data_IF_307246876375
#
_entry.id   IF_307246876375
#
_cell.length_a   1.000
_cell.length_b   1.000
_cell.length_c   1.000
_cell.angle_alpha   90.00
_cell.angle_beta   90.00
_cell.angle_gamma   90.00
#
_symmetry.space_group_name_H-M   'P 1'
#
loop_
_entity.id
_entity.type
_entity.pdbx_description
1 polymer ?
#
# COMPACT_ATOMS: atom_id res chain seq x y z
N UNK A 1 29.49 -3.11 18.26
CA UNK A 1 29.80 -3.66 17.00
C UNK A 1 28.64 -2.88 16.32
N UNK A 2 29.03 -1.61 15.63
CA UNK A 2 28.21 -0.69 14.80
C UNK A 2 27.01 -1.84 14.11
N UNK A 3 25.97 -1.75 14.39
CA UNK A 3 25.12 -2.69 13.28
C UNK A 3 24.92 -1.56 12.37
N UNK A 4 25.73 -1.99 10.77
CA UNK A 4 25.81 -1.64 9.38
C UNK A 4 24.06 -1.71 9.33
N UNK A 5 23.44 0.02 9.19
CA UNK A 5 22.50 0.37 8.56
C UNK A 5 22.40 0.08 7.30
N UNK A 6 21.38 -1.21 7.24
CA UNK A 6 21.34 -1.96 5.36
C UNK A 6 21.29 -0.34 4.48
N UNK A 7 21.90 -0.38 3.85
CA UNK A 7 21.16 0.54 2.73
C UNK A 7 20.25 0.14 1.66
N UNK A 8 19.26 1.13 1.83
CA UNK A 8 18.02 0.70 1.06
C UNK A 8 18.23 0.02 -1.09
N UNK A 9 18.10 -0.48 -0.97
CA UNK A 9 17.97 -0.77 -2.73
C UNK A 9 17.71 0.30 -3.51
N UNK A 10 18.54 0.46 -4.73
CA UNK A 10 18.41 1.56 -5.28
C UNK A 10 16.89 1.91 -5.59
N UNK A 11 15.99 1.13 -6.10
CA UNK A 11 14.49 1.61 -5.98
C UNK A 11 13.62 2.09 -4.70
N UNK A 12 14.53 2.11 -3.49
CA UNK A 12 13.68 2.53 -2.58
C UNK A 12 14.29 3.98 -1.87
N UNK A 13 15.31 4.29 -2.51
CA UNK A 13 16.10 5.04 -2.14
C UNK A 13 15.13 6.43 -2.82
N UNK A 14 15.32 7.54 -1.47
CA UNK A 14 14.57 8.91 -1.79
C UNK A 14 15.41 9.88 -0.65
N UNK A 15 14.97 10.87 -1.29
CA UNK A 15 15.33 11.95 -0.71
C UNK A 15 13.88 12.97 -0.57
N UNK A 16 13.34 12.91 0.79
CA UNK A 16 12.21 13.17 1.46
C UNK A 16 11.44 12.76 0.18
N UNK A 17 10.40 13.37 -0.25
CA UNK A 17 9.55 13.03 -1.23
C UNK A 17 10.12 12.21 -2.72
N UNK A 18 11.47 12.51 -3.53
CA UNK A 18 11.59 12.36 -3.85
C UNK A 18 12.40 10.85 -4.43
N UNK A 19 11.73 10.26 -5.41
CA UNK A 19 12.77 9.19 -5.44
C UNK A 19 14.28 9.56 -5.77
N UNK A 20 15.42 8.76 -5.80
CA UNK A 20 16.62 9.02 -6.22
C UNK A 20 16.67 9.46 -7.84
N UNK A 21 17.72 10.42 -8.20
CA UNK A 21 18.02 10.85 -9.38
C UNK A 21 18.44 9.58 -10.21
N UNK A 22 18.95 8.62 -9.63
CA UNK A 22 19.05 7.28 -10.89
C UNK A 22 18.39 6.51 -11.06
N UNK A 23 17.15 6.86 -10.73
CA UNK A 23 16.17 5.98 -11.37
C UNK A 23 15.44 6.78 -12.33
N UNK A 24 15.87 8.07 -12.73
CA UNK A 24 15.57 8.74 -13.79
C UNK A 24 16.26 8.66 -14.86
N UNK A 25 18.06 8.63 -14.82
CA UNK A 25 18.66 8.01 -15.10
C UNK A 25 18.19 6.71 -16.04
N UNK A 26 17.72 5.98 -15.37
CA UNK A 26 17.60 4.36 -15.96
C UNK A 26 16.76 4.49 -16.63
N UNK A 27 15.54 5.28 -16.64
CA UNK A 27 14.11 5.59 -17.06
C UNK A 27 14.65 6.49 -18.69
N UNK A 28 15.54 7.18 -18.72
CA UNK A 28 15.96 8.21 -20.23
C UNK A 28 16.81 6.91 -20.30
N UNK A 29 17.54 6.34 -19.92
CA UNK A 29 18.58 5.34 -20.75
C UNK A 29 18.88 4.03 -19.66
N UNK A 30 18.52 2.65 -20.04
CA UNK A 30 17.44 2.43 -21.30
C UNK A 30 15.98 1.75 -21.37
N UNK A 31 15.57 2.44 -19.75
CA UNK A 31 14.64 2.20 -19.39
C UNK A 31 14.47 1.08 -18.65
N UNK A 32 15.14 -0.01 -18.50
CA UNK A 32 15.33 -1.41 -17.45
C UNK A 32 16.94 -1.63 -17.31
N UNK A 33 17.02 -1.64 -15.93
CA UNK A 33 18.56 -2.21 -15.48
C UNK A 33 18.60 -3.43 -14.77
N UNK A 34 19.47 -3.83 -14.53
CA UNK A 34 20.10 -5.37 -13.58
C UNK A 34 19.90 -4.26 -12.28
N UNK A 35 19.39 -4.54 -10.92
CA UNK A 35 19.53 -4.11 -9.66
C UNK A 35 19.67 -5.43 -8.86
N UNK A 36 19.89 -5.06 -7.38
CA UNK A 36 19.77 -5.96 -6.44
C UNK A 36 18.56 -5.27 -5.33
N UNK A 37 17.77 -6.47 -4.88
CA UNK A 37 16.52 -6.00 -4.13
C UNK A 37 16.90 -6.39 -2.72
N UNK A 38 15.93 -5.88 -2.05
CA UNK A 38 16.45 -5.83 -0.67
C UNK A 38 16.49 -7.08 0.37
N UNK A 39 16.79 -8.19 -0.42
CA UNK A 39 17.15 -9.75 0.31
C UNK A 39 18.58 -10.01 -0.44
N UNK A 40 19.25 -9.01 -1.16
CA UNK A 40 20.36 -9.52 -2.05
C UNK A 40 20.00 -10.26 -3.43
N UNK A 41 19.38 -10.37 -3.99
CA UNK A 41 18.54 -11.04 -5.12
C UNK A 41 18.94 -10.27 -6.33
N UNK A 42 19.24 -10.81 -7.61
CA UNK A 42 19.69 -9.90 -9.05
C UNK A 42 17.93 -9.62 -9.45
N UNK A 43 17.61 -8.46 -9.92
CA UNK A 43 16.20 -8.16 -10.29
C UNK A 43 16.22 -6.92 -11.40
N UNK A 44 15.68 -7.43 -12.35
CA UNK A 44 15.42 -6.24 -13.40
C UNK A 44 14.08 -5.44 -13.30
N UNK A 45 14.80 -4.27 -13.07
CA UNK A 45 14.17 -2.98 -12.95
C UNK A 45 13.74 -2.42 -14.18
N UNK A 46 12.44 -2.21 -14.45
CA UNK A 46 11.61 -1.44 -14.96
C UNK A 46 11.21 -0.11 -14.33
N UNK A 47 11.83 1.12 -15.19
CA UNK A 47 11.36 2.50 -14.70
C UNK A 47 10.46 3.35 -15.48
N UNK A 48 9.98 2.73 -17.25
CA UNK A 48 9.53 3.76 -17.82
C UNK A 48 7.96 3.33 -17.41
N UNK A 49 7.21 4.32 -17.69
CA UNK A 49 5.78 4.27 -17.33
C UNK A 49 5.18 3.55 -18.09
N UNK A 50 5.11 3.35 -19.50
CA UNK A 50 4.64 2.31 -20.60
C UNK A 50 4.66 1.00 -20.85
N UNK A 51 6.22 1.12 -19.73
CA UNK A 51 6.58 -0.64 -19.81
C UNK A 51 6.07 -1.03 -18.85
N UNK A 52 6.50 -0.27 -17.75
CA UNK A 52 5.65 -0.70 -16.24
C UNK A 52 4.07 -1.41 -16.35
N UNK A 53 3.56 -0.60 -17.06
CA UNK A 53 1.88 -0.85 -17.70
C UNK A 53 1.71 -1.98 -18.81
N UNK A 54 2.84 -2.17 -19.53
CA UNK A 54 2.84 -3.08 -20.19
C UNK A 54 3.25 -4.91 -19.44
N UNK A 55 4.13 -4.64 -18.66
CA UNK A 55 5.00 -5.78 -17.92
C UNK A 55 3.56 -6.44 -16.66
N UNK A 56 2.98 -5.16 -16.12
CA UNK A 56 1.71 -5.15 -15.46
C UNK A 56 0.22 -5.75 -15.83
N UNK A 57 0.31 -5.85 -17.66
CA UNK A 57 -1.11 -6.03 -18.04
C UNK A 57 -1.32 -7.97 -18.39
N UNK A 58 0.59 -7.60 -18.49
CA UNK A 58 0.47 -8.89 -19.33
C UNK A 58 0.81 -10.14 -18.14
N UNK A 59 0.18 -10.64 -17.52
CA UNK A 59 0.09 -11.63 -16.49
C UNK A 59 0.49 -13.15 -16.89
N UNK A 60 0.48 -13.52 -18.38
CA UNK A 60 0.89 -14.73 -19.44
C UNK A 60 2.28 -14.29 -19.41
N UNK A 61 3.16 -13.56 -19.18
CA UNK A 61 3.93 -13.93 -19.48
C UNK A 61 5.16 -13.09 -18.00
N UNK A 62 4.65 -12.37 -17.66
CA UNK A 62 4.70 -12.02 -16.09
C UNK A 62 4.00 -12.72 -15.11
N UNK A 63 4.14 -13.58 -14.46
CA UNK A 63 3.41 -14.23 -13.34
C UNK A 63 3.69 -13.55 -12.02
N UNK A 64 2.72 -13.46 -11.25
CA UNK A 64 2.78 -13.11 -9.67
C UNK A 64 3.32 -14.21 -9.28
N UNK A 65 3.24 -15.35 -9.38
CA UNK A 65 3.68 -16.94 -9.03
C UNK A 65 4.87 -17.35 -8.83
N UNK A 66 5.53 -17.29 -7.63
CA UNK A 66 6.82 -17.74 -7.62
C UNK A 66 6.95 -19.32 -8.08
N UNK A 67 7.87 -19.25 -9.31
CA UNK A 67 8.10 -20.49 -9.83
C UNK A 67 8.71 -21.52 -8.65
N UNK A 68 8.33 -22.56 -8.72
CA UNK A 68 8.90 -23.75 -8.05
C UNK A 68 10.26 -24.01 -8.01
N UNK A 69 10.74 -24.35 -6.30
CA UNK A 69 12.23 -24.23 -6.00
C UNK A 69 12.66 -22.90 -5.62
N UNK A 70 11.83 -21.71 -6.09
CA UNK A 70 12.59 -20.39 -5.35
C UNK A 70 12.56 -20.20 -3.72
N UNK A 71 13.81 -19.80 -3.32
CA UNK A 71 13.62 -19.70 -2.33
C UNK A 71 14.03 -18.57 -1.86
N UNK A 72 13.46 -17.63 -0.85
CA UNK A 72 13.81 -16.49 -0.67
C UNK A 72 15.06 -16.43 0.46
N UNK A 73 15.98 -15.60 0.34
CA UNK A 73 16.84 -15.47 0.80
C UNK A 73 16.92 -15.39 2.53
N UNK A 74 17.26 -16.30 3.38
CA UNK A 74 16.90 -15.55 4.94
C UNK A 74 15.67 -16.59 5.49
N UNK A 75 14.92 -17.14 4.13
CA UNK A 75 13.90 -17.59 4.83
C UNK A 75 14.15 -18.72 5.05
N UNK A 76 13.19 -19.37 6.23
CA UNK A 76 13.21 -20.78 6.92
C UNK A 76 12.99 -21.73 5.59
N UNK A 77 13.48 -23.12 5.88
CA UNK A 77 12.51 -24.12 4.65
C UNK A 77 10.96 -24.36 5.30
N UNK A 78 10.26 -24.45 4.25
CA UNK A 78 8.64 -24.62 4.93
C UNK A 78 8.37 -25.50 4.12
N UNK A 79 7.30 -26.85 4.38
CA UNK A 79 7.14 -27.68 4.00
C UNK A 79 6.18 -27.63 2.55
N UNK A 80 5.94 -28.26 1.90
CA UNK A 80 4.70 -28.01 0.52
C UNK A 80 3.05 -27.32 1.49
N UNK A 81 3.27 -28.04 2.15
CA UNK A 81 1.28 -27.65 2.49
C UNK A 81 2.25 -26.13 3.54
N UNK A 82 2.75 -26.14 4.08
CA UNK A 82 3.07 -24.50 4.84
C UNK A 82 2.76 -23.60 3.37
N UNK A 83 3.91 -23.73 2.55
CA UNK A 83 3.96 -23.32 1.14
C UNK A 83 2.27 -22.96 0.84
N UNK A 84 1.69 -24.11 0.35
CA UNK A 84 0.05 -24.02 -0.41
C UNK A 84 -0.72 -23.27 0.39
N UNK A 85 -0.55 -23.58 2.04
CA UNK A 85 -1.26 -22.78 2.75
C UNK A 85 -0.76 -21.12 3.10
N UNK A 86 -0.16 -20.98 2.87
CA UNK A 86 0.88 -19.28 2.75
C UNK A 86 0.74 -18.41 1.59
N UNK A 87 0.28 -19.76 0.54
CA UNK A 87 -0.31 -18.76 -1.00
C UNK A 87 -1.65 -18.45 -0.74
N UNK A 88 -2.56 -19.70 0.20
CA UNK A 88 -4.05 -19.91 0.09
C UNK A 88 -4.46 -18.73 0.21
N UNK A 89 -5.62 -17.66 -1.01
CA UNK A 89 -6.46 -16.68 -0.38
C UNK A 89 -5.34 -15.01 -0.62
N UNK A 90 -4.69 -15.52 -0.50
CA UNK A 90 -3.51 -14.46 -1.48
C UNK A 90 -3.75 -13.67 -2.47
N UNK A 91 -4.46 -13.23 -3.08
CA UNK A 91 -4.42 -12.29 -4.43
C UNK A 91 -3.32 -11.82 -4.49
N UNK A 92 -2.59 -11.12 -4.08
CA UNK A 92 -0.83 -10.72 -4.34
C UNK A 92 -0.37 -11.46 -5.17
N UNK A 93 -0.02 -13.02 -4.77
CA UNK A 93 0.40 -14.39 -5.26
C UNK A 93 0.06 -14.83 -6.05
N UNK A 94 -1.47 -14.62 -6.63
CA UNK A 94 -1.84 -15.76 -7.53
C UNK A 94 -2.04 -15.10 -8.94
N UNK A 95 -1.89 -15.80 -10.37
CA UNK A 95 -2.42 -15.36 -11.48
C UNK A 95 -3.79 -15.42 -12.23
N UNK A 96 -4.66 -15.19 -13.07
CA UNK A 96 -5.51 -16.32 -13.74
C UNK A 96 -5.65 -17.40 -13.93
N UNK A 97 -6.55 -18.50 -13.63
CA UNK A 97 -7.94 -18.44 -13.25
C UNK A 97 -8.21 -18.05 -11.79
N UNK A 98 -7.34 -18.29 -10.98
CA UNK A 98 -7.27 -18.50 -9.76
C UNK A 98 -7.50 -16.78 -8.78
N UNK A 99 -6.95 -15.99 -9.69
CA UNK A 99 -6.50 -14.65 -9.03
C UNK A 99 -8.21 -14.31 -9.55
N UNK A 100 -8.56 -14.10 -10.50
CA UNK A 100 -9.90 -13.98 -10.82
C UNK A 100 -11.40 -14.50 -10.17
N UNK A 101 -11.07 -15.91 -9.64
CA UNK A 101 -12.43 -16.51 -8.97
C UNK A 101 -12.23 -15.98 -7.42
N UNK A 102 -11.23 -15.76 -7.00
CA UNK A 102 -11.38 -15.10 -5.63
C UNK A 102 -11.79 -13.36 -6.25
N UNK A 103 -11.52 -12.29 -6.50
CA UNK A 103 -11.53 -11.24 -7.00
C UNK A 103 -12.55 -11.05 -6.95
N UNK A 104 -13.57 -12.28 -7.89
CA UNK A 104 -15.10 -11.80 -8.45
C UNK A 104 -15.65 -11.82 -7.15
N UNK A 105 -15.22 -13.01 -6.13
CA UNK A 105 -16.38 -12.46 -4.90
C UNK A 105 -16.06 -11.30 -3.74
N UNK A 106 -14.81 -10.47 -4.12
CA UNK A 106 -14.99 -9.91 -3.42
C UNK A 106 -15.16 -7.87 -3.89
N UNK A 107 -14.70 -8.19 -5.38
CA UNK A 107 -15.49 -7.03 -6.09
C UNK A 107 -16.81 -6.29 -5.55
N UNK A 108 -18.22 -6.83 -5.53
CA UNK A 108 -19.51 -6.35 -5.20
C UNK A 108 -19.02 -5.53 -3.62
N UNK A 109 -17.83 -5.92 -2.74
CA UNK A 109 -18.10 -5.43 -1.46
C UNK A 109 -16.83 -3.70 -2.02
N UNK A 110 -16.10 -3.91 -2.85
CA UNK A 110 -15.52 -2.25 -3.22
C UNK A 110 -15.89 -1.53 -3.74
N UNK A 111 -17.37 -1.82 -4.36
CA UNK A 111 -17.61 -1.04 -5.64
C UNK A 111 -18.59 0.42 -4.88
N UNK A 112 -18.58 1.50 -5.55
CA UNK A 112 -18.93 3.42 -5.25
C UNK A 112 -20.45 2.91 -4.66
N UNK A 113 -20.82 1.82 -5.26
CA UNK A 113 -22.34 2.11 -4.02
C UNK A 113 -22.28 1.75 -2.75
N UNK A 114 -21.47 0.52 -2.55
CA UNK A 114 -20.91 -0.13 -1.11
C UNK A 114 -20.35 0.92 -0.12
N UNK A 115 -19.24 1.55 -1.00
CA UNK A 115 -18.53 2.87 -0.17
C UNK A 115 -19.50 3.94 0.22
N UNK A 116 -20.10 4.05 -0.53
CA UNK A 116 -21.00 5.71 -0.10
C UNK A 116 -22.27 5.09 1.05
N UNK A 117 -21.99 3.67 1.46
CA UNK A 117 -22.80 3.05 2.65
C UNK A 117 -22.01 3.42 3.97
N UNK A 118 -20.67 3.31 3.88
CA UNK A 118 -19.36 3.42 4.82
C UNK A 118 -19.52 5.22 5.00
N UNK A 119 -19.78 6.02 3.93
CA UNK A 119 -19.09 7.34 4.00
C UNK A 119 -19.65 7.81 5.47
N UNK A 120 -20.79 7.55 5.93
CA UNK A 120 -21.33 8.69 7.23
C UNK A 120 -20.46 7.97 8.41
N UNK A 121 -19.79 6.87 8.62
CA UNK A 121 -19.24 6.23 9.49
C UNK A 121 -17.62 6.77 9.24
N UNK A 122 -16.89 6.81 7.97
CA UNK A 122 -15.90 7.26 7.86
C UNK A 122 -15.92 8.50 8.58
N UNK A 123 -16.46 9.12 8.05
CA UNK A 123 -16.70 10.57 8.87
C UNK A 123 -16.63 10.75 10.12
N UNK A 124 -17.51 9.81 10.80
CA UNK A 124 -17.85 9.83 12.18
C UNK A 124 -16.15 9.57 13.04
N UNK A 125 -16.12 8.13 12.40
CA UNK A 125 -14.09 8.29 12.62
C UNK A 125 -13.21 9.19 12.59
N UNK A 126 -13.38 9.80 12.10
CA UNK A 126 -12.58 10.93 11.42
C UNK A 126 -12.57 12.65 12.59
N UNK A 127 -14.00 12.72 12.61
CA UNK A 127 -14.41 13.35 13.67
C UNK A 127 -13.86 13.13 14.75
N UNK A 128 -14.12 11.83 15.60
CA UNK A 128 -13.97 11.90 16.57
C UNK A 128 -12.15 11.83 16.69
N UNK A 129 -11.46 11.58 15.79
CA UNK A 129 -10.02 11.80 16.16
C UNK A 129 -9.27 13.27 15.77
N UNK A 130 -10.44 14.42 15.23
CA UNK A 130 -10.09 15.49 15.45
C UNK A 130 -10.40 15.96 16.81
N UNK A 131 -11.91 15.71 17.20
CA UNK A 131 -11.75 16.21 18.79
C UNK A 131 -10.83 15.63 19.88
N UNK A 132 -10.37 14.25 19.71
CA UNK A 132 -9.40 13.65 20.61
C UNK A 132 -7.94 14.40 20.55
N UNK A 133 -7.53 15.15 19.32
CA UNK A 133 -6.61 15.76 18.98
C UNK A 133 -6.70 16.77 19.44
N UNK A 134 -7.87 17.64 19.39
CA UNK A 134 -8.48 18.93 19.82
C UNK A 134 -8.27 18.98 21.47
N UNK A 135 -9.01 17.98 21.83
CA UNK A 135 -9.09 17.62 23.75
C UNK A 135 -7.28 17.75 23.98
N UNK A 136 -6.35 16.96 23.57
CA UNK A 136 -4.87 16.40 23.75
C UNK A 136 -3.79 18.13 23.57
N UNK A 137 -4.42 18.51 22.84
CA UNK A 137 -3.82 20.25 22.69
C UNK A 137 -2.50 19.88 21.86
N UNK A 138 -2.24 20.95 21.07
CA UNK A 138 -0.49 20.96 20.19
C UNK A 138 0.50 20.97 21.69
N UNK A 139 1.83 20.02 21.26
CA UNK A 139 1.90 19.54 20.11
C UNK A 139 1.68 18.09 19.76
N UNK A 140 1.01 17.51 18.82
CA UNK A 140 0.50 15.98 18.31
C UNK A 140 1.30 15.25 17.39
N UNK A 141 1.66 14.24 17.71
CA UNK A 141 1.87 13.45 16.81
C UNK A 141 0.61 13.01 15.94
N UNK A 142 0.95 13.48 14.61
CA UNK A 142 0.00 13.30 13.32
C UNK A 142 -0.13 11.59 13.00
N UNK A 143 0.58 11.34 12.98
CA UNK A 143 0.21 9.41 12.24
C UNK A 143 0.14 9.02 13.54
N UNK A 144 0.33 8.84 15.11
CA UNK A 144 -0.32 7.90 15.59
C UNK A 144 -2.14 8.75 15.81
N UNK A 145 -1.93 9.82 16.11
CA UNK A 145 -3.31 10.35 16.80
C UNK A 145 -4.35 10.51 15.45
N UNK A 146 -3.95 10.41 13.88
CA UNK A 146 -4.76 10.52 13.21
C UNK A 146 -4.70 9.80 11.96
N UNK A 147 -3.47 9.80 11.40
CA UNK A 147 -2.95 9.10 9.79
C UNK A 147 -3.48 7.22 10.10
N UNK A 148 -3.02 6.65 11.13
CA UNK A 148 -2.76 5.58 11.63
C UNK A 148 -4.25 4.79 11.80
N UNK A 149 -4.65 5.20 12.75
CA UNK A 149 -6.37 5.15 13.51
C UNK A 149 -7.13 4.97 12.47
N UNK A 150 -7.52 6.15 11.88
CA UNK A 150 -8.68 5.65 10.60
C UNK A 150 -8.57 5.01 9.86
N UNK A 151 -7.70 4.52 8.97
CA UNK A 151 -7.88 3.57 8.20
C UNK A 151 -7.88 1.96 8.58
N UNK A 152 -6.96 2.18 10.09
CA UNK A 152 -7.16 0.78 10.67
C UNK A 152 -8.38 0.87 11.46
N UNK A 153 -9.38 1.41 11.92
CA UNK A 153 -10.91 1.35 12.56
C UNK A 153 -11.13 1.37 11.04
N UNK A 154 -11.64 1.72 9.86
CA UNK A 154 -12.41 1.26 8.82
C UNK A 154 -12.37 0.21 8.10
N UNK A 155 -11.04 -0.56 8.50
CA UNK A 155 -10.84 -1.74 7.62
C UNK A 155 -11.51 -2.65 8.82
N UNK A 156 -10.92 -2.78 10.19
CA UNK A 156 -11.57 -3.22 11.04
C UNK A 156 -13.15 -3.38 11.05
N UNK A 157 -14.17 -2.84 10.80
CA UNK A 157 -15.22 -2.74 10.62
C UNK A 157 -15.84 -3.23 9.74
N UNK A 158 -15.02 -2.95 8.62
CA UNK A 158 -15.08 -3.61 7.13
C UNK A 158 -15.15 -5.29 7.60
N UNK A 159 -14.03 -5.63 8.37
CA UNK A 159 -13.56 -7.00 8.32
C UNK A 159 -14.21 -7.83 9.12
N UNK A 160 -14.91 -7.05 9.81
CA UNK A 160 -15.56 -7.48 11.45
C UNK A 160 -14.31 -8.28 12.62
N UNK A 161 -13.55 -7.15 12.59
CA UNK A 161 -12.12 -7.40 13.26
C UNK A 161 -12.88 -6.89 14.64
N UNK A 162 -12.69 -7.30 16.00
CA UNK A 162 -12.89 -6.24 17.22
C UNK A 162 -12.33 -5.13 17.34
N UNK A 163 -12.82 -4.18 17.68
CA UNK A 163 -11.73 -2.67 17.94
C UNK A 163 -10.46 -2.79 19.13
N UNK A 164 -11.12 -3.47 20.28
CA UNK A 164 -10.07 -4.10 20.89
C UNK A 164 -7.96 -4.61 20.82
N UNK A 165 -8.53 -5.55 19.83
CA UNK A 165 -7.63 -6.11 18.73
C UNK A 165 -6.51 -5.31 18.42
N UNK A 166 -7.15 -4.25 17.90
CA UNK A 166 -6.35 -3.12 16.47
C UNK A 166 -4.62 -3.42 17.04
N UNK A 167 -4.64 -2.49 18.15
CA UNK A 167 -3.04 -2.39 18.28
C UNK A 167 -1.83 -3.63 18.02
N UNK A 168 -2.63 -4.65 18.54
CA UNK A 168 -1.68 -5.56 18.54
C UNK A 168 -1.46 -6.21 16.70
N UNK A 169 -2.57 -6.00 15.86
CA UNK A 169 -2.66 -6.11 14.71
C UNK A 169 -1.55 -4.96 14.12
N UNK A 170 -1.29 -3.67 14.61
CA UNK A 170 -0.94 -2.83 14.08
C UNK A 170 0.72 -2.81 14.25
N UNK A 171 0.68 -3.45 15.06
CA UNK A 171 2.20 -3.64 15.63
C UNK A 171 2.76 -5.01 14.87
N UNK A 172 2.07 -5.92 14.72
CA UNK A 172 2.65 -7.00 13.66
C UNK A 172 2.73 -6.45 12.15
N UNK A 173 1.88 -5.76 11.51
CA UNK A 173 1.90 -5.11 10.73
C UNK A 173 2.84 -4.48 9.98
N UNK A 174 3.21 -3.34 10.91
CA UNK A 174 4.49 -2.46 11.04
C UNK A 174 5.62 -3.20 10.78
N UNK A 175 5.74 -4.65 12.02
CA UNK A 175 7.19 -5.61 12.19
C UNK A 175 7.24 -6.48 10.58
N UNK A 176 5.82 -6.98 10.42
CA UNK A 176 5.92 -7.84 8.91
C UNK A 176 6.14 -6.86 7.78
N UNK A 177 6.23 -5.76 7.94
CA UNK A 177 6.30 -4.86 6.16
C UNK A 177 7.82 -4.23 6.41
N UNK A 178 8.40 -4.14 7.62
CA UNK A 178 9.95 -3.73 7.94
C UNK A 178 11.27 -4.21 7.26
N UNK A 179 11.69 -4.10 6.36
CA UNK A 179 12.34 -4.68 5.33
C UNK A 179 13.64 -4.64 6.48
N UNK A 180 14.00 -3.84 7.48
CA UNK A 180 15.32 -4.02 8.09
C UNK A 180 15.14 -5.58 8.75
N UNK A 181 13.96 -5.68 9.37
CA UNK A 181 13.27 -7.37 10.52
C UNK A 181 14.24 -8.37 9.63
N UNK A 182 14.94 -9.41 9.92
CA UNK A 182 15.09 -10.57 9.70
C UNK A 182 14.09 -11.11 9.08
N UNK A 183 14.04 -11.76 8.04
CA UNK A 183 13.34 -12.19 6.96
C UNK A 183 12.17 -13.26 8.13
N UNK A 184 12.55 -14.17 9.13
CA UNK A 184 12.11 -15.06 9.96
C UNK A 184 11.33 -14.25 10.59
N UNK A 185 11.77 -13.41 11.49
CA UNK A 185 10.73 -12.99 12.02
C UNK A 185 9.28 -12.12 11.66
N UNK A 186 9.31 -11.87 10.16
CA UNK A 186 9.00 -11.05 9.11
C UNK A 186 7.59 -12.28 9.01
N UNK A 187 7.95 -13.26 8.70
CA UNK A 187 7.28 -14.41 8.31
C UNK A 187 6.84 -14.76 9.85
N UNK A 188 6.97 -14.96 11.03
CA UNK A 188 6.34 -15.36 12.28
C UNK A 188 5.35 -14.20 12.45
N UNK A 189 5.56 -12.82 12.44
CA UNK A 189 4.20 -12.20 12.64
C UNK A 189 3.12 -12.69 11.55
N UNK A 190 3.85 -12.61 10.38
CA UNK A 190 2.70 -13.14 9.30
C UNK A 190 2.03 -14.61 9.87
N UNK A 191 3.06 -15.52 10.25
CA UNK A 191 1.77 -16.82 11.04
C UNK A 191 0.93 -16.69 11.98
N UNK A 192 1.27 -15.41 12.78
CA UNK A 192 0.41 -15.27 13.99
C UNK A 192 -0.80 -14.26 13.25
N UNK A 193 -0.37 -13.24 12.31
CA UNK A 193 -1.22 -12.55 12.23
C UNK A 193 -2.24 -13.38 11.03
N UNK A 194 -2.14 -14.58 10.66
CA UNK A 194 -3.44 -15.65 10.06
C UNK A 194 -3.61 -16.56 11.35
N UNK A 195 -3.41 -16.81 12.17
CA UNK A 195 -3.34 -17.74 13.26
C UNK A 195 -4.76 -16.77 13.70
N UNK A 196 -4.20 -15.51 14.50
CA UNK A 196 -5.22 -14.70 14.77
C UNK A 196 -6.68 -14.58 13.81
N UNK A 197 -6.39 -13.95 12.11
CA UNK A 197 -7.40 -14.52 11.53
C UNK A 197 -7.99 -15.69 11.22
N UNK A 198 -7.98 -16.82 11.42
CA UNK A 198 -8.37 -17.96 11.99
C UNK A 198 -9.49 -18.39 12.70
N UNK A 199 -9.07 -17.40 13.95
CA UNK A 199 -9.86 -17.23 14.87
C UNK A 199 -11.39 -16.60 14.54
N UNK A 200 -10.92 -15.45 14.47
CA UNK A 200 -11.86 -14.88 13.02
C UNK A 200 -13.13 -15.53 11.87
N UNK A 201 -12.18 -16.00 11.04
CA UNK A 201 -13.06 -16.99 10.72
C UNK A 201 -13.96 -18.38 10.91
N UNK A 202 -13.19 -18.78 11.87
CA UNK A 202 -14.26 -20.28 12.48
C UNK A 202 -15.13 -18.96 13.20
N UNK A 203 -15.28 -17.65 13.88
CA UNK A 203 -16.20 -17.00 14.21
C UNK A 203 -17.37 -16.98 13.82
N UNK A 204 -17.03 -16.12 12.23
CA UNK A 204 -17.75 -15.95 11.21
C UNK A 204 -18.63 -17.36 10.50
N UNK A 205 -18.08 -18.67 10.57
CA UNK A 205 -18.28 -19.63 10.40
C UNK A 205 -19.77 -20.19 10.86
N UNK A 206 -19.38 -19.64 12.44
CA UNK A 206 -20.38 -20.12 13.53
C UNK A 206 -21.71 -18.79 13.02
N UNK A 207 -21.49 -17.76 12.92
CA UNK A 207 -22.36 -16.69 13.24
C UNK A 207 -21.55 -15.80 11.80
N UNK A 208 -22.16 -15.93 10.81
CA UNK A 208 -21.62 -14.56 9.84
C UNK A 208 -22.26 -13.59 10.34
N UNK A 209 -21.62 -12.36 10.48
CA UNK A 209 -22.16 -11.18 10.45
C UNK A 209 -22.25 -10.03 9.33
N UNK A 210 -22.46 -8.66 9.22
CA UNK A 210 -22.43 -8.33 8.10
C UNK A 210 -21.51 -7.27 7.40
N UNK A 211 -20.94 -7.72 8.21
CA UNK A 211 -19.31 -7.63 7.42
C UNK A 211 -18.71 -8.19 6.44
N UNK A 212 -17.43 -8.21 5.40
CA UNK A 212 -16.82 -8.93 4.52
C UNK A 212 -16.96 -10.87 4.65
N UNK A 213 -16.23 -10.76 6.01
CA UNK A 213 -16.03 -12.05 6.34
C UNK A 213 -17.06 -13.03 6.58
N UNK A 214 -18.47 -12.17 7.37
CA UNK A 214 -19.85 -12.86 7.31
C UNK A 214 -20.66 -12.98 5.36
N UNK A 215 -20.53 -11.95 5.01
CA UNK A 215 -21.16 -11.84 3.54
C UNK A 215 -20.08 -13.06 2.87
N UNK A 216 -18.62 -13.42 2.86
CA UNK A 216 -17.91 -14.16 2.56
C UNK A 216 -18.60 -15.88 2.82
N UNK A 217 -18.72 -15.75 3.91
CA UNK A 217 -19.18 -17.42 4.44
C UNK A 217 -20.64 -17.29 4.53
N UNK A 218 -21.38 -16.80 3.61
CA UNK A 218 -22.99 -16.86 3.56
C UNK A 218 -23.08 -17.00 2.07
N UNK A 219 -22.62 -15.80 1.11
CA UNK A 219 -22.99 -16.22 0.23
C UNK A 219 -21.87 -17.12 -1.31
N UNK A 220 -20.33 -17.36 -0.40
CA UNK A 220 -19.44 -18.04 -1.12
C UNK A 220 -19.07 -19.30 -0.02
N UNK A 221 -19.26 -19.51 0.86
CA UNK A 221 -19.02 -20.76 1.96
C UNK A 221 -18.58 -21.83 1.88
N UNK A 222 -19.46 -22.23 0.94
CA UNK A 222 -18.95 -23.72 0.07
C UNK A 222 -17.95 -23.74 -0.67
N UNK A 223 -17.52 -22.38 -1.02
CA UNK A 223 -16.43 -22.45 -2.57
C UNK A 223 -15.37 -21.91 -2.24
N UNK A 224 -15.50 -21.60 -0.69
CA UNK A 224 -13.96 -21.12 -0.02
C UNK A 224 -13.65 -21.89 1.09
N UNK A 225 -12.19 -22.16 1.11
CA UNK A 225 -11.45 -22.97 2.02
C UNK A 225 -11.82 -22.18 3.64
N UNK A 226 -10.79 -22.46 4.57
CA UNK A 226 -10.62 -21.72 5.50
C UNK A 226 -9.42 -20.93 5.37
N UNK A 227 -8.58 -22.19 4.92
CA UNK A 227 -7.49 -21.59 4.55
C UNK A 227 -7.59 -20.03 3.25
N UNK A 228 -8.38 -19.92 2.61
CA UNK A 228 -8.70 -18.89 1.04
C UNK A 228 -9.29 -17.89 2.36
N UNK A 229 -10.27 -17.78 2.91
CA UNK A 229 -10.74 -16.70 3.80
C UNK A 229 -9.67 -16.33 4.46
N UNK A 230 -8.69 -17.24 5.55
CA UNK A 230 -8.38 -16.40 6.27
C UNK A 230 -6.75 -15.76 5.35
N UNK A 231 -6.34 -16.37 4.06
CA UNK A 231 -5.24 -15.68 3.47
C UNK A 231 -5.76 -14.01 3.17
N UNK A 232 -7.32 -14.20 1.96
CA UNK A 232 -8.13 -13.16 1.75
C UNK A 232 -8.54 -12.01 2.79
N UNK A 233 -8.77 -12.28 4.27
CA UNK A 233 -9.01 -11.45 5.59
C UNK A 233 -7.68 -10.81 5.43
N UNK A 234 -6.41 -11.85 5.79
CA UNK A 234 -5.08 -11.20 6.50
C UNK A 234 -4.70 -9.91 5.09
N UNK A 235 -5.00 -10.65 3.80
CA UNK A 235 -4.24 -9.26 3.32
C UNK A 235 -5.31 -7.65 2.55
N UNK A 236 -6.56 -8.50 3.20
CA UNK A 236 -7.42 -6.81 3.04
C UNK A 236 -6.99 -6.34 4.36
N UNK A 237 -6.78 -7.49 5.93
CA UNK A 237 -6.43 -6.15 6.66
C UNK A 237 -5.28 -5.61 6.91
N UNK A 238 -4.11 -6.14 6.62
CA UNK A 238 -2.76 -5.71 6.09
C UNK A 238 -3.02 -4.41 4.91
N UNK A 239 -3.27 -4.70 3.91
CA UNK A 239 -3.48 -3.77 2.63
C UNK A 239 -4.08 -2.47 3.13
N UNK A 240 -5.36 -2.60 3.95
CA UNK A 240 -6.34 -1.65 3.90
C UNK A 240 -5.85 -0.22 4.83
N UNK A 241 -5.47 -1.09 6.03
CA UNK A 241 -4.55 0.00 6.87
C UNK A 241 -3.41 0.73 6.65
N UNK A 242 -2.22 -0.09 6.59
CA UNK A 242 -0.94 0.31 5.93
C UNK A 242 -0.85 1.69 5.03
N UNK A 243 -1.73 1.06 3.97
CA UNK A 243 -1.41 1.67 2.88
C UNK A 243 -1.45 3.67 2.63
N UNK A 244 -3.26 3.90 3.45
CA UNK A 244 -4.01 4.72 3.43
C UNK A 244 -3.24 5.18 4.74
N UNK A 245 -3.32 4.78 5.71
CA UNK A 245 -2.31 5.58 6.87
C UNK A 245 -1.05 6.19 6.75
N UNK A 246 -0.22 5.61 5.40
CA UNK A 246 0.75 6.56 4.66
C UNK A 246 0.81 7.34 4.23
N UNK A 247 -0.63 7.60 3.05
CA UNK A 247 -1.01 8.38 2.31
C UNK A 247 -1.24 9.14 3.02
N UNK A 248 -2.22 9.23 4.21
CA UNK A 248 -2.88 10.52 5.05
C UNK A 248 -1.19 11.37 5.74
N UNK A 249 -0.25 10.51 6.61
CA UNK A 249 0.78 11.30 7.00
C UNK A 249 1.50 12.07 5.65
N UNK A 250 1.90 11.13 4.87
CA UNK A 250 2.80 11.97 3.66
C UNK A 250 2.33 12.81 2.98
N UNK A 251 0.69 12.56 3.19
CA UNK A 251 -0.19 13.37 1.99
C UNK A 251 -0.70 14.80 2.59
N UNK A 252 -0.85 15.00 4.33
CA UNK A 252 -0.21 16.17 5.29
C UNK A 252 0.86 16.69 5.31
N UNK A 253 1.84 15.93 5.35
CA UNK A 253 3.02 16.65 5.17
C UNK A 253 3.48 17.51 3.82
N UNK A 254 3.06 16.93 2.41
CA UNK A 254 3.51 17.17 1.40
C UNK A 254 2.65 18.54 1.53
N UNK A 255 0.93 18.46 1.86
CA UNK A 255 0.13 20.06 1.92
C UNK A 255 0.72 20.68 2.65
N UNK A 256 1.65 20.93 3.75
CA UNK A 256 1.89 21.29 4.52
C UNK A 256 2.96 22.22 4.07
N UNK A 257 3.93 21.44 3.01
CA UNK A 257 5.36 22.00 2.18
C UNK A 257 4.51 22.89 0.89
N UNK A 258 3.40 22.97 0.83
CA UNK A 258 2.23 23.74 -0.36
C UNK A 258 1.87 24.48 0.43
N UNK A 259 1.84 25.38 0.38
CA UNK A 259 0.44 26.41 1.32
C UNK A 259 -0.85 26.50 0.26
N UNK A 260 -0.32 27.22 -0.63
CA UNK A 260 -1.59 27.37 -1.74
C UNK A 260 -2.01 25.77 -2.26
N UNK A 261 -1.90 25.05 -1.98
CA UNK A 261 -2.40 23.95 -2.37
C UNK A 261 -3.04 23.09 -1.54
N UNK A 262 -2.42 23.58 0.29
CA UNK A 262 -3.01 23.12 1.11
C UNK A 262 -4.74 24.01 1.38
N UNK A 263 -4.69 25.20 0.79
CA UNK A 263 -5.21 26.23 1.14
C UNK A 263 -6.67 25.55 -0.08
N UNK A 264 -5.83 25.33 -0.79
CA UNK A 264 -7.14 25.21 -2.18
C UNK A 264 -7.77 24.17 -1.56
N UNK A 265 -7.06 22.44 -1.08
CA UNK A 265 -7.72 21.39 -0.70
C UNK A 265 -8.74 21.64 0.55
N UNK A 266 -8.30 22.89 1.56
CA UNK A 266 -9.24 23.19 3.03
C UNK A 266 -10.52 23.58 2.08
N UNK A 267 -10.10 24.78 1.40
CA UNK A 267 -11.00 25.96 0.69
C UNK A 267 -11.97 25.55 0.06
N UNK A 268 -11.73 25.06 -1.26
CA UNK A 268 -12.39 24.50 -2.18
C UNK A 268 -12.37 22.52 -2.51
N UNK A 269 -14.04 22.29 -2.40
CA UNK A 269 -14.64 20.96 -2.26
C UNK A 269 -13.92 20.37 -4.07
N UNK A 270 -14.13 21.14 -4.62
CA UNK A 270 -13.50 20.58 -6.22
C UNK A 270 -12.49 20.16 -6.37
N UNK A 271 -10.95 20.93 -5.75
CA UNK A 271 -9.51 20.64 -5.61
C UNK A 271 -9.30 19.23 -4.73
N UNK A 272 -10.19 18.94 -4.14
CA UNK A 272 -9.64 17.82 -3.35
C UNK A 272 -10.22 16.33 -4.01
N UNK A 273 -11.08 16.27 -4.25
CA UNK A 273 -10.87 14.78 -5.43
C UNK A 273 -9.32 14.72 -6.58
N UNK A 274 -9.07 15.87 -7.15
CA UNK A 274 -7.74 15.62 -8.15
C UNK A 274 -6.27 15.78 -7.27
N UNK A 275 -6.76 16.71 -6.02
CA UNK A 275 -5.39 16.64 -4.96
C UNK A 275 -4.95 15.01 -4.79
N UNK A 276 -6.62 14.33 -4.43
CA UNK A 276 -5.62 12.72 -3.94
C UNK A 276 -5.57 11.63 -5.08
N UNK A 277 -5.72 12.22 -6.48
CA UNK A 277 -5.30 11.46 -7.74
C UNK A 277 -3.61 11.92 -7.61
N UNK A 278 -3.59 13.17 -7.44
CA UNK A 278 -2.10 13.71 -7.75
C UNK A 278 -1.37 12.80 -6.53
N UNK A 279 -1.63 13.43 -5.16
CA UNK A 279 -1.04 12.97 -4.03
C UNK A 279 -0.43 11.53 -4.56
N UNK A 280 -1.22 10.88 -4.75
CA UNK A 280 -1.22 9.45 -5.78
C UNK A 280 0.11 9.05 -6.23
N UNK A 281 0.36 9.87 -7.14
CA UNK A 281 0.82 10.01 -8.73
C UNK A 281 2.29 10.56 -7.56
N UNK A 282 2.49 11.96 -7.01
CA UNK A 282 3.59 12.18 -6.59
C UNK A 282 4.04 11.08 -5.82
N UNK A 283 3.41 10.89 -4.38
CA UNK A 283 4.04 10.22 -3.64
C UNK A 283 4.15 8.58 -3.83
N UNK A 284 3.96 8.19 -4.65
CA UNK A 284 4.12 6.26 -4.83
C UNK A 284 4.44 6.24 -3.77
N UNK A 285 3.34 5.38 -2.46
CA UNK A 285 4.17 5.19 -1.08
C UNK A 285 4.73 3.79 -1.39
N UNK A 286 4.15 2.69 -2.51
CA UNK A 286 4.86 1.38 -2.96
C UNK A 286 5.50 1.18 -3.45
N UNK A 287 6.90 2.10 -3.13
CA UNK A 287 8.28 1.72 -3.33
C UNK A 287 9.63 0.71 -3.32
N UNK A 288 8.91 -0.23 -2.50
CA UNK A 288 9.49 -1.86 -2.55
C UNK A 288 9.18 -2.38 -3.88
N UNK A 289 9.27 -1.72 -5.05
CA UNK A 289 8.80 -2.23 -6.72
C UNK A 289 7.25 -3.22 -6.25
N UNK A 290 6.70 -3.88 -7.52
CA UNK A 290 6.03 -4.80 -7.76
C UNK A 290 7.13 -5.88 -8.30
N UNK A 291 6.88 -7.09 -7.78
CA UNK A 291 7.53 -8.33 -8.30
C UNK A 291 6.89 -8.89 -9.21
N UNK A 292 7.42 -9.55 -10.65
CA UNK A 292 7.01 -10.29 -11.39
C UNK A 292 7.97 -11.43 -11.76
N UNK A 293 7.43 -12.77 -12.18
CA UNK A 293 8.57 -13.37 -12.53
C UNK A 293 8.50 -13.93 -13.96
N UNK A 294 8.99 -14.20 -14.94
CA UNK A 294 9.15 -14.10 -16.43
C UNK A 294 8.65 -15.96 -16.94
N UNK A 295 8.05 -16.29 -17.40
CA UNK A 295 7.26 -17.58 -17.80
C UNK A 295 7.58 -18.23 -18.55
N UNK A 296 8.28 -16.94 -20.04
CA UNK A 296 9.24 -17.18 -21.04
C UNK A 296 10.59 -16.49 -21.37
N UNK A 297 10.97 -16.22 -22.28
CA UNK A 297 12.57 -14.84 -22.48
C UNK A 297 10.96 -14.12 -22.88
N UNK A 298 11.59 -13.16 -22.56
CA UNK A 298 10.81 -11.56 -23.16
C UNK A 298 11.60 -10.57 -23.32
N UNK A 299 11.18 -9.35 -23.84
CA UNK A 299 11.89 -8.33 -24.13
C UNK A 299 10.96 -6.84 -23.73
N UNK A 300 12.00 -6.36 -22.90
CA UNK A 300 11.54 -5.07 -21.87
C UNK A 300 12.12 -4.27 -22.24
N UNK A 301 11.77 -3.00 -23.08
CA UNK A 301 12.52 -1.91 -23.64
C UNK A 301 13.97 -1.99 -24.11
N UNK A 302 13.65 -3.07 -25.18
CA UNK A 302 15.39 -3.44 -25.56
C UNK A 302 16.14 -4.21 -25.04
N UNK A 303 15.71 -4.42 -23.60
CA UNK A 303 16.64 -5.57 -23.11
C UNK A 303 15.75 -6.93 -22.84
N UNK A 304 16.54 -7.88 -23.40
CA UNK A 304 15.89 -9.40 -23.01
C UNK A 304 16.26 -9.89 -21.71
N UNK A 305 15.20 -10.42 -21.38
CA UNK A 305 15.40 -11.12 -19.92
C UNK A 305 14.35 -12.45 -20.26
N UNK A 306 15.11 -13.91 -19.60
CA UNK A 306 15.33 -15.13 -19.89
C UNK A 306 13.66 -15.32 -18.81
N UNK A 307 13.31 -16.88 -19.23
CA UNK A 307 12.50 -17.19 -18.66
C UNK A 307 12.76 -17.54 -17.05
N UNK A 308 12.06 -17.32 -15.97
CA UNK A 308 12.40 -17.82 -14.67
C UNK A 308 13.00 -16.51 -13.56
N UNK A 309 13.37 -15.35 -14.38
CA UNK A 309 13.85 -14.13 -14.10
C UNK A 309 12.27 -13.08 -13.09
N UNK A 310 13.56 -12.32 -12.16
CA UNK A 310 13.09 -11.78 -11.16
C UNK A 310 12.55 -10.05 -11.37
N UNK A 311 11.77 -9.65 -12.45
CA UNK A 311 11.46 -8.42 -12.78
C UNK A 311 10.65 -7.85 -12.05
N UNK A 312 11.15 -6.36 -11.44
CA UNK A 312 10.81 -5.75 -10.65
C UNK A 312 10.21 -4.50 -11.58
N UNK A 313 8.90 -3.88 -10.91
CA UNK A 313 8.51 -2.16 -11.76
C UNK A 313 8.67 -1.24 -10.38
N UNK A 314 9.13 -0.28 -10.70
CA UNK A 314 8.94 0.93 -9.84
C UNK A 314 8.42 2.14 -9.79
N UNK A 315 7.02 1.54 -8.93
CA UNK A 315 5.87 2.66 -9.22
C UNK A 315 6.38 3.91 -9.08
N UNK A 316 7.07 5.04 -8.25
CA UNK A 316 7.50 6.05 -8.12
C UNK A 316 8.49 6.46 -9.37
N UNK A 317 9.46 5.77 -9.61
CA UNK A 317 10.39 6.28 -11.34
C UNK A 317 8.90 5.96 -12.18
N UNK A 318 7.83 5.34 -12.71
CA UNK A 318 6.81 5.22 -14.03
C UNK A 318 6.03 6.71 -13.45
N UNK A 319 5.59 6.94 -12.05
CA UNK A 319 4.67 8.23 -11.86
C UNK A 319 5.47 9.29 -12.08
N UNK A 320 6.60 9.19 -12.35
CA UNK A 320 7.27 10.65 -12.08
C UNK A 320 8.32 10.10 -13.71
N UNK A 321 7.54 9.82 -14.84
CA UNK A 321 8.00 9.89 -16.32
C UNK A 321 7.77 11.05 -16.94
N UNK A 322 8.80 11.93 -17.82
CA UNK A 322 8.08 12.77 -18.52
C UNK A 322 7.59 12.54 -19.96
N UNK A 323 7.56 11.23 -20.11
CA UNK A 323 6.54 10.67 -21.28
C UNK A 323 5.44 10.34 -20.79
N UNK A 324 5.17 9.67 -19.29
CA UNK A 324 3.57 10.53 -18.84
C UNK A 324 2.69 11.35 -19.09
N UNK A 325 3.79 12.30 -17.95
CA UNK A 325 3.06 13.94 -17.67
C UNK A 325 4.50 14.52 -17.44
N UNK A 326 3.88 16.35 -17.65
CA UNK A 326 4.75 17.13 -17.78
C UNK A 326 5.28 17.76 -16.30
N UNK A 327 5.89 18.46 -16.00
CA UNK A 327 6.62 19.00 -14.83
C UNK A 327 6.78 17.66 -14.09
N UNK A 328 6.96 16.22 -14.06
CA UNK A 328 6.76 14.97 -13.38
C UNK A 328 6.86 15.29 -11.95
N UNK A 329 7.75 15.93 -11.49
CA UNK A 329 8.73 16.09 -9.80
C UNK A 329 7.61 17.50 -9.29
N UNK A 330 6.67 18.10 -10.30
CA UNK A 330 5.95 19.35 -9.04
C UNK A 330 5.03 18.31 -8.94
N UNK A 331 4.39 18.92 -7.60
CA UNK A 331 3.18 18.78 -7.11
C UNK A 331 2.47 19.06 -7.22
N UNK A 332 1.13 19.45 -8.24
CA UNK A 332 0.05 20.27 -8.59
C UNK A 332 -1.36 19.30 -8.66
N UNK A 333 -1.85 19.84 -7.60
CA UNK A 333 -3.17 19.40 -7.36
C UNK A 333 -4.68 19.55 -8.40
N UNK A 334 -4.46 20.60 -9.22
CA UNK A 334 -5.27 21.05 -10.32
C UNK A 334 -5.23 20.02 -11.52
N UNK A 335 -3.88 18.75 -11.55
CA UNK A 335 -3.80 18.39 -12.65
C UNK A 335 -4.18 16.86 -13.01
N UNK A 336 -5.10 16.67 -11.52
CA UNK A 336 -5.96 15.09 -11.55
C UNK A 336 -5.11 14.17 -12.02
N UNK A 337 -4.18 13.78 -12.13
CA UNK A 337 -3.74 13.06 -12.72
C UNK A 337 -4.30 11.45 -13.25
N UNK A 338 -4.73 11.76 -14.10
CA UNK A 338 -5.82 10.26 -14.48
C UNK A 338 -4.75 9.63 -15.12
N UNK A 339 -4.68 8.21 -14.85
CA UNK A 339 -3.88 6.94 -15.79
C UNK A 339 -2.74 6.90 -14.64
N UNK A 340 -2.27 7.62 -13.73
CA UNK A 340 -0.98 7.21 -12.55
C UNK A 340 -1.16 5.73 -12.27
N UNK A 341 -0.05 5.20 -11.89
CA UNK A 341 0.08 3.87 -11.42
C UNK A 341 0.07 3.58 -9.85
N UNK A 342 -0.53 4.87 -8.95
CA UNK A 342 -0.21 4.49 -7.53
C UNK A 342 -1.27 3.62 -7.14
N UNK A 343 -1.65 3.45 -8.08
CA UNK A 343 -2.90 2.11 -7.49
C UNK A 343 -2.69 0.87 -8.23
N UNK A 344 -1.35 0.64 -9.05
CA UNK A 344 -1.28 -0.74 -9.89
C UNK A 344 -1.75 -0.37 -10.94
N UNK A 345 -1.96 -1.39 -12.04
CA UNK A 345 -2.32 -1.48 -13.26
C UNK A 345 -2.80 -2.91 -13.52
N UNK A 346 -3.18 -3.22 -14.37
CA UNK A 346 -3.94 -4.77 -14.97
C UNK A 346 -4.70 -5.77 -13.65
N UNK A 347 -4.78 -6.53 -14.56
CA UNK A 347 -5.76 -7.77 -13.63
C UNK A 347 -5.56 -7.36 -11.89
N UNK A 348 -4.57 -7.08 -11.27
CA UNK A 348 -4.03 -6.90 -10.11
C UNK A 348 -4.43 -5.19 -9.69
N UNK A 349 -4.96 -4.39 -10.52
CA UNK A 349 -5.31 -2.97 -10.08
C UNK A 349 -5.88 -2.98 -8.77
N UNK A 350 -5.50 -2.20 -7.82
CA UNK A 350 -6.19 -2.08 -6.24
C UNK A 350 -7.64 -2.27 -6.14
N UNK A 351 -8.00 -3.17 -5.36
CA UNK A 351 -9.48 -3.70 -5.22
C UNK A 351 -9.49 -2.66 -4.31
N UNK A 352 -9.06 -1.97 -3.30
CA UNK A 352 -9.15 -0.94 -2.19
C UNK A 352 -9.31 0.43 -2.65
N UNK A 353 -8.87 0.77 -4.40
CA UNK A 353 -8.78 1.58 -4.35
C UNK A 353 -10.17 3.17 -4.09
N UNK A 354 -11.68 2.63 -4.55
CA UNK A 354 -12.73 3.16 -4.16
C UNK A 354 -12.60 3.49 -2.54
N UNK A 355 -12.42 2.48 -1.87
CA UNK A 355 -12.23 3.01 -0.14
C UNK A 355 -11.16 3.77 0.06
N UNK A 356 -10.03 3.92 -0.23
CA UNK A 356 -8.60 4.55 -0.21
C UNK A 356 -8.93 6.23 -0.54
N UNK A 357 -9.32 6.54 -1.80
CA UNK A 357 -10.12 7.51 -2.21
C UNK A 357 -10.81 8.66 -1.51
N UNK A 358 -12.27 7.29 -1.14
CA UNK A 358 -13.05 8.08 -0.03
C UNK A 358 -12.29 8.39 1.28
N UNK A 359 -11.67 7.75 1.83
CA UNK A 359 -10.94 7.99 3.42
C UNK A 359 -10.32 9.34 3.26
N UNK A 360 -9.53 9.77 1.71
CA UNK A 360 -8.58 10.90 1.81
C UNK A 360 -9.70 11.73 1.55
N UNK A 361 -10.38 11.67 1.01
CA UNK A 361 -11.52 12.85 0.81
C UNK A 361 -12.14 13.33 1.52
N UNK A 362 -12.12 12.89 2.74
CA UNK A 362 -13.09 13.23 3.64
C UNK A 362 -12.38 13.68 4.96
N UNK A 363 -10.87 12.78 5.28
CA UNK A 363 -9.80 13.40 5.87
C UNK A 363 -9.13 14.12 6.06
N UNK A 364 -8.26 14.40 4.23
CA UNK A 364 -7.40 16.10 4.56
C UNK A 364 -8.03 17.39 4.45
N UNK A 365 -9.54 17.54 3.82
CA UNK A 365 -10.10 18.61 4.01
C UNK A 365 -10.83 18.94 5.82
N UNK A 366 -11.36 17.69 6.29
CA UNK A 366 -11.71 17.94 7.71
C UNK A 366 -10.45 18.14 8.29
N UNK A 367 -9.18 17.35 8.44
CA UNK A 367 -8.39 18.08 9.58
C UNK A 367 -7.45 19.13 9.00
N UNK A 368 -7.80 19.89 8.03
CA UNK A 368 -7.12 21.19 7.16
C UNK A 368 -8.20 21.92 7.31
N UNK A 369 -9.44 21.73 7.69
CA UNK A 369 -10.65 23.16 8.13
C UNK A 369 -10.68 23.09 9.57
N UNK A 370 -10.45 21.49 10.27
CA UNK A 370 -10.77 21.92 12.22
C UNK A 370 -9.34 22.75 12.23
N UNK A 371 -8.47 21.97 11.77
CA UNK A 371 -6.59 22.91 12.00
C UNK A 371 -6.30 24.43 11.20
N UNK A 372 -7.17 25.66 10.82
CA UNK A 372 -6.99 25.90 9.63
C UNK A 372 -5.42 26.41 9.62
N UNK A 373 -4.34 26.61 11.04
CA UNK A 373 -3.05 26.87 11.37
C UNK A 373 -2.15 26.04 11.34
N UNK A 374 -2.46 24.46 10.90
CA UNK A 374 -2.00 23.54 11.23
C UNK A 374 -0.56 23.52 10.60
N UNK A 375 0.08 22.93 11.27
CA UNK A 375 2.03 23.24 11.07
C UNK A 375 3.16 22.85 11.31
N UNK A 376 4.06 21.94 10.85
CA UNK A 376 4.75 21.53 11.94
C UNK A 376 5.29 22.07 12.66
N UNK A 377 5.71 21.16 13.53
CA UNK A 377 5.72 21.35 15.28
C UNK A 377 7.76 21.05 15.65
N UNK A 378 8.10 20.98 14.28
CA UNK A 378 9.67 20.50 14.20
C UNK A 378 10.26 20.22 12.73
N UNK A 379 11.04 20.64 12.57
CA UNK A 379 11.82 20.94 11.44
C UNK A 379 11.81 19.74 10.52
N UNK A 380 11.49 20.10 9.16
CA UNK A 380 11.65 19.00 8.02
C UNK A 380 12.17 17.89 7.77
N UNK A 381 13.81 18.40 8.37
CA UNK A 381 14.98 17.61 7.98
C UNK A 381 14.76 16.78 9.29
N UNK A 382 13.95 16.82 10.40
CA UNK A 382 14.16 15.83 11.81
C UNK A 382 13.01 14.83 11.87
N UNK A 383 12.21 14.98 10.57
CA UNK A 383 11.29 14.46 10.12
C UNK A 383 10.94 12.62 9.95
N UNK A 384 11.08 11.82 10.32
CA UNK A 384 11.83 10.75 10.32
C UNK A 384 11.06 9.52 9.09
N UNK A 385 11.53 9.26 7.76
CA UNK A 385 10.64 8.56 7.12
C UNK A 385 11.25 6.84 6.92
N UNK A 386 9.92 5.95 6.88
CA UNK A 386 10.34 4.52 6.35
C UNK A 386 10.72 4.04 5.43
N UNK A 387 12.00 4.61 5.75
CA UNK A 387 12.72 4.69 4.19
C UNK A 387 13.21 2.79 3.86
N UNK A 388 12.99 1.66 4.68
CA UNK A 388 13.40 0.35 4.50
C UNK A 388 12.28 -0.27 5.12
N UNK A 389 11.04 0.26 4.92
CA UNK A 389 10.00 -0.73 4.79
C UNK A 389 9.29 -0.96 3.31
N UNK A 390 7.81 -1.65 3.28
CA UNK A 390 7.28 -1.91 1.82
C UNK A 390 6.80 -0.74 1.70
N UNK A 391 6.19 -0.27 2.56
CA UNK A 391 4.85 1.43 1.90
C UNK A 391 6.22 2.29 2.61
N UNK A 392 6.24 3.31 1.57
CA UNK A 392 6.93 4.61 2.15
C UNK A 392 6.04 5.43 3.07
N UNK A 393 6.23 5.49 4.05
CA UNK A 393 5.86 6.53 4.74
C UNK A 393 6.78 7.43 5.96
N UNK A 394 5.86 7.67 7.07
CA UNK A 394 6.02 8.54 8.03
C UNK A 394 6.37 7.41 9.55
N UNK A 395 7.46 8.13 10.83
CA UNK A 395 7.29 6.72 11.56
C UNK A 395 6.79 7.95 12.64
N UNK A 396 6.41 9.05 12.67
CA UNK A 396 5.76 9.86 13.54
C UNK A 396 6.17 11.27 12.78
N UNK A 397 5.22 12.22 13.06
CA UNK A 397 4.99 13.62 12.63
C UNK A 397 4.46 14.83 13.74
N UNK A 398 5.29 15.55 14.47
CA UNK A 398 4.57 15.98 15.04
C UNK A 398 4.19 17.45 14.86
N UNK A 399 2.47 17.69 14.78
CA UNK A 399 2.26 19.39 14.32
C UNK A 399 1.75 19.87 15.12
N UNK A 400 1.27 21.29 15.12
CA UNK A 400 1.05 22.45 15.92
C UNK A 400 -0.51 23.19 14.92
N UNK A 401 -1.54 24.06 15.92
CA UNK A 401 -2.05 24.60 15.64
C UNK A 401 -2.19 25.98 16.52
#
# INVERSE_FOLDING_TARGET
MTESVATPPLHMRRDGFDPTPALGEIREHPGVATSTNAFGMQVYLVTRHDDIKAVLSDHERFSNTRPPGFVLPGAPTLSEEELARARSGNLLGLDPPEHQRLRRMLTPEFTIRRMKRLEPRIVEIVEQHLDAMADTGPPVDLVAAFALPIPSLVICELLGVPYDDREEFQQRSARQLDLSAPVAERLAMQRQGRAYMGSLVERARRNPGDDILGMLVREHGAELTDDELVGVASLLLLAGHETTSNMLGLGTLALLRHPEQLAAVRDDPAAVAPAVEELMRWLSIVHSAIPRYTTTDVEVAGMKIPAGELVFVSLPSGNRDPAFIDAPDVLDIHRGAIGHLGFGHGVHHCLGAPLARMEMRIAFPALLRRFPTLQLAEDFDDVQFRSFHFIYGLKSMKVQW
#
